data_IF_050718936507
#
_entry.id   IF_050718936507
#
_cell.length_a   1.000
_cell.length_b   1.000
_cell.length_c   1.000
_cell.angle_alpha   90.00
_cell.angle_beta   90.00
_cell.angle_gamma   90.00
#
_symmetry.space_group_name_H-M   'P 1'
#
loop_
_entity.id
_entity.type
_entity.pdbx_description
1 polymer ?
#
# COMPACT_ATOMS: atom_id res chain seq x y z
N UNK A 1 -1.80 -35.36 -2.24
CA UNK A 1 -1.05 -35.82 -1.90
C UNK A 1 -0.12 -37.41 -2.37
N UNK A 2 -0.77 -37.97 -3.41
CA UNK A 2 -0.39 -38.88 -3.94
C UNK A 2 0.47 -38.75 -4.91
N UNK A 3 0.74 -37.56 -5.18
CA UNK A 3 1.82 -37.24 -6.35
C UNK A 3 3.05 -37.13 -5.50
N UNK A 4 4.54 -37.77 -6.14
CA UNK A 4 5.81 -38.09 -5.98
C UNK A 4 6.38 -36.70 -6.29
N UNK A 5 7.42 -35.71 -5.53
CA UNK A 5 8.22 -35.10 -6.00
C UNK A 5 9.89 -35.39 -5.70
N UNK A 6 10.28 -35.34 -6.46
CA UNK A 6 12.19 -36.14 -6.51
C UNK A 6 12.41 -34.03 -6.02
N UNK A 7 13.27 -34.28 -4.78
CA UNK A 7 14.04 -33.26 -4.58
C UNK A 7 15.30 -33.12 -3.93
N UNK A 8 16.12 -32.32 -4.34
CA UNK A 8 17.70 -32.17 -2.93
C UNK A 8 17.45 -30.68 -2.65
N UNK A 9 17.26 -31.55 -1.12
CA UNK A 9 17.22 -30.20 -0.42
C UNK A 9 18.70 -29.52 -0.44
N UNK A 10 18.42 -28.29 -0.29
CA UNK A 10 18.66 -27.18 -0.39
C UNK A 10 19.21 -26.08 1.13
N UNK A 11 20.24 -25.74 1.69
CA UNK A 11 20.19 -24.84 2.75
C UNK A 11 18.97 -23.99 2.56
N UNK A 12 18.23 -23.40 3.61
CA UNK A 12 17.41 -22.52 3.75
C UNK A 12 17.68 -21.56 4.07
N UNK A 13 17.59 -19.86 3.28
CA UNK A 13 17.84 -18.68 4.35
C UNK A 13 16.38 -18.22 5.13
N UNK A 14 16.17 -18.09 5.75
CA UNK A 14 15.10 -17.78 6.53
C UNK A 14 14.62 -16.29 7.15
N UNK A 15 15.56 -15.82 7.11
CA UNK A 15 16.08 -14.32 7.46
C UNK A 15 17.10 -13.37 6.31
N UNK A 16 16.56 -12.40 6.61
CA UNK A 16 17.56 -10.77 5.44
C UNK A 16 18.98 -11.49 6.37
N UNK A 17 19.05 -11.69 7.11
CA UNK A 17 20.62 -11.59 8.07
C UNK A 17 21.67 -12.78 7.70
N UNK A 18 20.39 -13.83 7.57
CA UNK A 18 20.69 -15.10 7.02
C UNK A 18 21.27 -15.09 5.73
N UNK A 19 20.38 -14.18 4.77
CA UNK A 19 20.49 -14.33 3.49
C UNK A 19 22.10 -13.09 2.69
N UNK A 20 21.72 -12.37 3.76
CA UNK A 20 22.75 -11.61 3.58
C UNK A 20 24.53 -11.78 4.16
N UNK A 21 24.54 -13.31 4.72
CA UNK A 21 26.25 -13.44 5.29
C UNK A 21 27.00 -13.70 4.12
N UNK A 22 28.41 -13.40 4.34
CA UNK A 22 29.70 -13.52 3.51
C UNK A 22 29.68 -14.63 2.61
N UNK A 23 29.26 -16.26 2.96
CA UNK A 23 29.10 -17.31 2.78
C UNK A 23 27.67 -17.49 2.34
N UNK A 24 26.42 -16.75 2.01
CA UNK A 24 25.14 -17.04 1.34
C UNK A 24 25.55 -17.68 -0.03
N UNK A 25 25.08 -18.97 -0.43
CA UNK A 25 24.96 -18.99 -1.94
C UNK A 25 23.61 -18.07 -2.07
N UNK A 26 23.75 -18.19 -3.58
CA UNK A 26 22.60 -17.01 -3.97
C UNK A 26 21.21 -18.13 -4.05
N UNK A 27 20.54 -17.72 -3.72
CA UNK A 27 19.19 -18.52 -3.99
C UNK A 27 18.28 -18.73 -5.11
N UNK A 28 18.81 -17.60 -6.34
CA UNK A 28 18.71 -17.67 -7.57
C UNK A 28 20.21 -17.12 -8.39
N UNK A 29 20.71 -18.28 -8.58
CA UNK A 29 22.10 -18.31 -9.40
C UNK A 29 21.92 -17.03 -10.37
N UNK A 30 22.97 -16.39 -10.46
CA UNK A 30 23.53 -15.44 -11.28
C UNK A 30 23.22 -14.15 -10.51
N UNK A 31 21.94 -13.96 -9.64
CA UNK A 31 21.40 -12.75 -8.87
C UNK A 31 22.03 -12.63 -7.53
N UNK A 32 22.67 -11.65 -6.54
CA UNK A 32 23.43 -11.66 -5.39
C UNK A 32 21.82 -11.62 -4.40
N UNK A 33 21.97 -12.27 -2.94
CA UNK A 33 20.57 -11.99 -2.12
C UNK A 33 20.15 -10.96 -2.19
N UNK A 34 20.89 -9.85 -2.25
CA UNK A 34 20.92 -8.28 -2.22
C UNK A 34 20.90 -7.75 -3.33
N UNK A 35 19.51 -8.18 -4.16
CA UNK A 35 18.94 -7.65 -5.68
C UNK A 35 18.91 -6.19 -5.61
N UNK A 36 18.61 -5.26 -4.72
CA UNK A 36 18.33 -4.15 -5.01
C UNK A 36 18.94 -3.20 -3.34
N UNK A 37 18.73 -1.81 -3.90
CA UNK A 37 19.71 -0.71 -2.70
C UNK A 37 18.80 0.69 -3.11
N UNK A 38 18.16 1.00 -1.96
CA UNK A 38 17.59 2.47 -2.19
C UNK A 38 18.42 3.30 -1.11
N UNK A 39 19.39 4.25 -1.62
CA UNK A 39 19.90 5.71 -1.10
C UNK A 39 18.82 6.71 -0.80
N UNK A 40 18.86 7.55 0.26
CA UNK A 40 18.26 8.53 0.65
C UNK A 40 19.03 9.90 1.12
N UNK A 41 19.43 11.24 0.60
CA UNK A 41 20.22 11.93 0.70
C UNK A 41 19.12 13.52 0.91
N UNK A 42 19.07 14.11 1.66
CA UNK A 42 18.38 15.23 1.65
C UNK A 42 19.56 16.32 2.45
N UNK A 43 19.39 17.31 2.46
CA UNK A 43 20.41 18.64 2.73
C UNK A 43 21.97 18.28 3.06
N UNK A 44 22.78 18.68 4.08
CA UNK A 44 24.01 18.32 4.16
C UNK A 44 24.35 17.19 4.62
N UNK A 45 25.50 17.09 5.23
CA UNK A 45 25.69 15.61 5.22
C UNK A 45 25.97 15.48 7.29
N UNK A 46 25.08 14.14 7.77
CA UNK A 46 24.93 13.96 8.59
C UNK A 46 25.79 13.67 9.67
N UNK A 47 26.96 13.28 10.05
CA UNK A 47 27.87 12.99 10.36
C UNK A 47 28.81 14.23 11.34
N UNK A 48 28.73 14.91 11.01
CA UNK A 48 29.35 16.03 11.66
C UNK A 48 28.16 16.35 12.73
N UNK A 49 26.93 16.65 12.00
CA UNK A 49 25.79 16.87 12.86
C UNK A 49 25.63 16.20 14.16
N UNK A 50 25.75 14.93 13.82
CA UNK A 50 25.31 13.29 15.09
C UNK A 50 26.91 13.83 15.74
N UNK A 51 28.09 13.57 15.77
CA UNK A 51 29.06 14.34 16.36
C UNK A 51 28.82 15.42 17.55
N UNK A 52 28.20 16.58 17.08
CA UNK A 52 27.98 17.40 17.49
C UNK A 52 26.89 18.22 18.03
N UNK A 53 25.64 17.57 17.65
CA UNK A 53 24.35 17.99 18.67
C UNK A 53 24.11 17.51 19.48
N UNK A 54 23.40 18.32 20.59
CA UNK A 54 23.21 18.38 21.89
C UNK A 54 22.73 16.86 22.36
N UNK A 55 21.30 16.52 21.54
CA UNK A 55 20.70 15.18 21.61
C UNK A 55 21.07 14.53 20.39
N UNK A 56 21.21 13.04 20.68
CA UNK A 56 21.19 12.00 19.54
C UNK A 56 20.91 11.03 20.39
N UNK A 57 20.03 10.63 19.59
CA UNK A 57 19.18 9.27 19.97
C UNK A 57 19.44 7.92 18.90
N UNK A 58 19.81 6.66 19.00
CA UNK A 58 19.93 5.47 18.15
C UNK A 58 19.30 4.43 18.54
N UNK A 59 18.68 3.72 18.07
CA UNK A 59 18.29 2.30 18.29
C UNK A 59 17.45 1.49 17.30
N UNK A 60 17.61 0.09 17.37
CA UNK A 60 17.31 -1.01 16.22
C UNK A 60 15.84 -1.79 16.45
N UNK A 61 15.15 -1.73 15.32
CA UNK A 61 14.17 -1.23 15.52
C UNK A 61 13.88 -3.23 14.39
N UNK A 62 12.25 -3.83 14.66
CA UNK A 62 12.47 -5.12 14.00
C UNK A 62 10.39 -5.13 13.57
N UNK A 63 9.78 -5.10 12.32
CA UNK A 63 8.33 -5.75 12.24
C UNK A 63 8.82 -6.51 11.86
N UNK A 64 7.76 -7.45 12.38
CA UNK A 64 7.73 -9.27 12.10
C UNK A 64 7.12 -8.83 10.64
N UNK A 65 7.30 -10.38 9.75
CA UNK A 65 6.06 -10.82 9.08
C UNK A 65 4.49 -11.25 9.38
N UNK A 66 4.19 -9.60 9.39
CA UNK A 66 2.47 -9.87 9.37
C UNK A 66 1.64 -10.67 8.10
N UNK A 67 1.00 -11.91 8.62
CA UNK A 67 -0.31 -12.48 7.74
C UNK A 67 -1.50 -11.32 7.58
N UNK A 68 -1.99 -11.60 6.60
CA UNK A 68 -3.23 -10.78 6.33
C UNK A 68 -4.45 -11.10 7.14
N UNK A 69 -4.07 -12.52 7.22
CA UNK A 69 -5.63 -12.85 8.19
C UNK A 69 -7.14 -12.65 7.25
N UNK A 70 -7.30 -12.78 6.47
CA UNK A 70 -8.57 -12.22 5.91
C UNK A 70 -9.38 -13.58 6.58
N UNK A 71 -11.02 -13.51 6.80
CA UNK A 71 -12.01 -14.45 7.18
C UNK A 71 -12.47 -15.03 6.10
N UNK A 72 -12.14 -14.84 4.56
CA UNK A 72 -12.25 -15.73 3.47
C UNK A 72 -10.90 -16.12 3.14
N UNK A 73 -10.38 -17.16 2.89
CA UNK A 73 -9.32 -17.70 2.00
C UNK A 73 -9.11 -16.90 0.61
N UNK A 74 -8.23 -18.16 0.00
CA UNK A 74 -7.84 -17.53 -1.26
C UNK A 74 -8.77 -18.24 -2.22
N UNK A 75 -9.71 -17.70 -3.55
CA UNK A 75 -10.52 -18.49 -4.50
C UNK A 75 -10.55 -17.94 -5.70
N UNK A 76 -10.79 -18.79 -6.66
CA UNK A 76 -10.74 -18.48 -8.06
C UNK A 76 -11.34 -19.33 -9.24
N UNK A 77 -11.97 -18.57 -9.86
CA UNK A 77 -12.03 -20.15 -11.61
C UNK A 77 -11.68 -19.70 -12.73
N UNK A 78 -11.42 -19.90 -13.83
CA UNK A 78 -11.21 -19.90 -15.19
C UNK A 78 -12.08 -21.06 -16.30
N UNK A 79 -12.39 -19.94 -17.21
CA UNK A 79 -13.04 -20.75 -18.10
C UNK A 79 -12.57 -19.85 -19.55
N UNK A 80 -13.07 -20.82 -20.89
CA UNK A 80 -12.98 -20.13 -22.23
C UNK A 80 -14.56 -19.36 -22.26
N UNK A 81 -14.78 -18.16 -22.55
CA UNK A 81 -15.66 -17.43 -23.36
C UNK A 81 -16.30 -18.09 -24.10
N UNK A 82 -17.42 -17.01 -24.67
CA UNK A 82 -18.16 -17.28 -26.20
C UNK A 82 -17.15 -16.65 -27.39
N UNK A 83 -16.52 -15.93 -26.85
CA UNK A 83 -15.14 -15.25 -28.07
C UNK A 83 -13.88 -16.19 -27.88
N UNK A 84 -13.75 -17.51 -27.49
CA UNK A 84 -12.56 -18.23 -26.89
C UNK A 84 -11.29 -17.32 -26.37
N UNK A 85 -11.85 -16.42 -25.55
CA UNK A 85 -11.08 -15.52 -24.37
C UNK A 85 -10.71 -16.36 -23.29
N UNK A 86 -9.77 -16.16 -22.69
CA UNK A 86 -9.01 -16.83 -21.43
C UNK A 86 -10.48 -16.17 -20.40
N UNK A 87 -10.87 -16.94 -19.23
CA UNK A 87 -11.39 -15.68 -18.68
C UNK A 87 -11.21 -16.51 -17.17
N UNK A 88 -10.63 -15.52 -16.31
CA UNK A 88 -10.26 -15.92 -15.04
C UNK A 88 -11.23 -14.77 -13.96
N UNK A 89 -11.50 -15.68 -13.11
CA UNK A 89 -12.24 -14.48 -11.48
C UNK A 89 -11.20 -14.82 -10.66
N UNK A 90 -11.22 -13.83 -10.00
CA UNK A 90 -10.13 -13.96 -8.93
C UNK A 90 -10.44 -13.19 -8.05
N UNK A 91 -10.02 -12.72 -6.77
CA UNK A 91 -9.88 -11.18 -5.86
C UNK A 91 -8.81 -10.70 -6.29
N UNK A 92 -8.23 -10.73 -7.44
CA UNK A 92 -7.76 -10.13 -7.82
C UNK A 92 -7.87 -8.20 -7.90
N UNK A 93 -7.00 -7.21 -7.18
CA UNK A 93 -7.48 -6.05 -7.00
C UNK A 93 -6.38 -5.11 -7.80
N UNK A 94 -6.03 -5.83 -8.55
CA UNK A 94 -5.19 -4.58 -9.43
C UNK A 94 -5.66 -5.75 -11.03
N UNK A 95 -6.49 -6.26 -11.78
CA UNK A 95 -6.92 -6.83 -12.74
C UNK A 95 -5.83 -6.82 -14.07
N UNK A 96 -5.91 -5.26 -14.77
CA UNK A 96 -5.12 -4.86 -15.34
C UNK A 96 -3.81 -5.10 -15.33
N UNK A 97 -3.13 -5.09 -14.32
CA UNK A 97 -1.77 -5.19 -13.72
C UNK A 97 -1.52 -6.23 -13.53
N UNK A 98 -2.43 -7.70 -13.29
CA UNK A 98 -2.60 -8.94 -13.05
C UNK A 98 -2.28 -9.83 -14.32
N UNK A 99 -3.41 -9.49 -15.46
CA UNK A 99 -3.42 -9.53 -16.85
C UNK A 99 -1.89 -9.17 -17.48
N UNK A 100 -1.06 -8.10 -17.21
CA UNK A 100 -0.04 -7.87 -17.87
C UNK A 100 1.21 -9.07 -17.51
N UNK A 101 1.16 -9.09 -15.91
CA UNK A 101 1.94 -9.93 -15.14
C UNK A 101 1.90 -11.49 -15.36
N UNK A 102 1.08 -11.99 -16.04
CA UNK A 102 0.70 -13.43 -16.16
C UNK A 102 0.53 -13.44 -17.50
N UNK A 103 0.38 -12.83 -18.31
CA UNK A 103 0.06 -13.46 -20.06
C UNK A 103 1.12 -13.93 -20.33
N UNK A 104 2.26 -13.46 -20.55
CA UNK A 104 3.62 -13.83 -21.13
C UNK A 104 4.08 -15.33 -20.85
N UNK A 105 3.35 -15.71 -19.30
CA UNK A 105 3.92 -16.79 -18.41
C UNK A 105 2.78 -18.11 -18.94
N UNK A 106 1.75 -17.44 -19.40
CA UNK A 106 0.71 -18.11 -19.93
C UNK A 106 1.03 -18.56 -21.64
N UNK A 107 1.62 -17.38 -22.26
CA UNK A 107 1.24 -17.38 -23.64
C UNK A 107 0.48 -17.47 -24.25
N UNK A 108 -0.42 -16.09 -23.73
CA UNK A 108 -1.78 -15.91 -24.00
C UNK A 108 -1.54 -14.44 -24.44
N UNK A 109 -2.14 -13.65 -25.99
CA UNK A 109 -1.73 -12.53 -25.57
C UNK A 109 -2.96 -11.89 -24.94
N UNK A 110 -2.53 -10.70 -24.65
CA UNK A 110 -3.21 -9.56 -23.63
C UNK A 110 -4.88 -9.59 -23.69
N UNK A 111 -5.16 -9.22 -25.20
CA UNK A 111 -6.41 -8.97 -25.73
C UNK A 111 -6.87 -10.84 -25.95
N UNK A 112 -6.56 -11.42 -25.45
CA UNK A 112 -7.38 -13.33 -25.19
C UNK A 112 -7.11 -13.47 -24.47
N UNK A 113 -7.16 -12.50 -23.07
CA UNK A 113 -7.03 -12.72 -21.80
C UNK A 113 -8.06 -12.19 -20.55
N UNK A 114 -8.78 -12.22 -20.12
CA UNK A 114 -10.16 -11.38 -19.73
C UNK A 114 -9.82 -11.82 -17.90
N UNK A 115 -9.60 -10.91 -17.38
CA UNK A 115 -9.22 -11.00 -15.71
C UNK A 115 -11.10 -10.19 -15.13
N UNK A 116 -11.53 -11.12 -14.11
CA UNK A 116 -12.67 -10.52 -13.65
C UNK A 116 -12.64 -10.33 -12.08
N UNK A 117 -12.86 -9.59 -11.36
CA UNK A 117 -12.96 -9.58 -9.98
C UNK A 117 -14.52 -10.28 -9.38
N UNK A 118 -14.17 -11.30 -8.37
CA UNK A 118 -15.46 -11.42 -7.66
C UNK A 118 -15.45 -10.76 -6.50
N UNK A 119 -16.83 -10.75 -5.76
CA UNK A 119 -16.97 -10.14 -4.59
C UNK A 119 -16.04 -11.17 -4.25
N UNK A 120 -15.20 -10.33 -3.12
CA UNK A 120 -14.09 -10.18 -1.82
C UNK A 120 -13.86 -10.07 -0.43
N UNK A 121 -14.14 -11.43 0.38
CA UNK A 121 -14.45 -11.07 1.85
C UNK A 121 -12.59 -11.16 2.09
N UNK A 122 -12.64 -9.56 1.65
CA UNK A 122 -11.20 -8.88 2.20
C UNK A 122 -9.55 -9.36 1.64
N UNK A 123 -8.78 -8.62 1.27
CA UNK A 123 -7.70 -8.99 0.73
C UNK A 123 -6.10 -8.28 1.85
N UNK A 124 -6.36 -7.44 2.53
CA UNK A 124 -5.43 -6.16 3.28
C UNK A 124 -4.38 -5.80 2.08
N UNK A 125 -3.98 -6.72 0.87
CA UNK A 125 -3.20 -6.40 -0.33
C UNK A 125 -2.61 -7.15 -0.56
N UNK A 126 -3.00 -8.52 -0.01
CA UNK A 126 -2.32 -9.52 -0.20
C UNK A 126 -2.66 -10.07 -1.54
N UNK A 127 -3.79 -9.39 -2.87
CA UNK A 127 -4.16 -9.52 -3.82
C UNK A 127 -3.47 -8.59 -4.80
N UNK A 128 -2.70 -7.75 -4.10
CA UNK A 128 -1.88 -6.61 -5.23
C UNK A 128 -1.60 -7.49 -5.90
N UNK A 129 -0.68 -8.88 -5.53
CA UNK A 129 0.72 -10.04 -6.03
C UNK A 129 -0.57 -10.88 -6.88
N UNK A 130 -0.58 -11.62 -7.50
CA UNK A 130 -0.88 -12.56 -7.93
C UNK A 130 -0.91 -13.65 -7.15
N UNK A 131 -1.40 -14.82 -7.21
CA UNK A 131 -1.81 -16.09 -6.44
C UNK A 131 -1.58 -17.31 -6.96
N UNK A 132 -2.98 -17.73 -7.48
CA UNK A 132 -3.60 -18.40 -8.48
C UNK A 132 -4.42 -17.95 -9.86
N UNK A 133 -3.82 -17.44 -10.39
CA UNK A 133 -4.40 -16.53 -11.79
C UNK A 133 -3.77 -17.29 -12.50
N UNK A 134 -2.74 -17.39 -12.56
CA UNK A 134 -1.92 -18.03 -13.49
C UNK A 134 -1.93 -19.54 -13.33
N UNK A 135 -2.29 -20.26 -12.46
CA UNK A 135 -2.58 -21.52 -12.01
C UNK A 135 -3.89 -22.21 -12.60
N UNK A 136 -4.58 -20.70 -12.37
CA UNK A 136 -6.06 -21.27 -12.86
C UNK A 136 -6.11 -21.28 -13.98
N UNK A 137 -5.29 -20.13 -14.78
CA UNK A 137 -4.78 -20.30 -16.51
C UNK A 137 -4.19 -21.23 -17.20
N UNK A 138 -3.10 -21.61 -16.44
CA UNK A 138 -2.23 -23.12 -16.99
C UNK A 138 -3.19 -24.38 -16.97
N UNK A 139 -4.03 -24.53 -15.93
CA UNK A 139 -5.28 -25.92 -15.95
C UNK A 139 -6.27 -25.80 -17.05
N UNK A 140 -6.88 -24.18 -16.76
CA UNK A 140 -7.72 -24.40 -18.19
C UNK A 140 -7.76 -24.11 -19.30
N UNK A 141 -6.46 -23.60 -19.84
CA UNK A 141 -5.78 -23.97 -21.15
C UNK A 141 -5.21 -25.49 -21.47
N UNK A 142 -4.91 -26.10 -20.45
CA UNK A 142 -4.82 -27.78 -20.59
C UNK A 142 -5.80 -28.72 -20.77
N UNK A 143 -6.90 -28.57 -20.30
CA UNK A 143 -7.84 -28.94 -19.90
C UNK A 143 -9.11 -28.86 -21.17
N UNK A 144 -8.92 -27.08 -21.85
CA UNK A 144 -10.25 -26.57 -22.17
C UNK A 144 -11.21 -26.86 -21.52
N UNK A 145 -11.42 -26.85 -20.27
CA UNK A 145 -12.73 -26.73 -19.61
C UNK A 145 -12.50 -25.95 -18.32
N UNK A 146 -13.96 -25.28 -17.88
CA UNK A 146 -14.00 -24.71 -16.44
C UNK A 146 -12.97 -25.59 -15.34
N UNK A 147 -12.08 -24.42 -15.04
CA UNK A 147 -11.59 -24.96 -13.92
C UNK A 147 -12.07 -24.46 -12.11
N UNK A 148 -12.06 -24.79 -11.19
CA UNK A 148 -12.21 -23.87 -10.07
C UNK A 148 -10.67 -24.51 -8.97
N UNK A 149 -10.46 -22.94 -8.11
CA UNK A 149 -9.22 -23.61 -7.13
C UNK A 149 -9.64 -22.63 -6.22
N UNK A 150 -9.83 -23.70 -4.38
CA UNK A 150 -9.95 -22.96 -3.45
C UNK A 150 -8.39 -23.48 -2.17
N UNK A 151 -8.31 -22.58 -1.49
CA UNK A 151 -6.87 -22.87 -0.92
C UNK A 151 -8.18 -22.48 0.67
N UNK A 152 -7.67 -24.11 1.30
CA UNK A 152 -7.67 -23.73 3.03
C UNK A 152 -6.88 -22.81 3.53
N UNK A 153 -7.35 -23.02 4.69
CA UNK A 153 -6.08 -21.73 5.72
C UNK A 153 -5.43 -22.38 5.87
N UNK A 154 -4.46 -22.70 5.56
CA UNK A 154 -3.17 -23.54 5.64
C UNK A 154 -2.57 -23.28 4.61
N UNK A 155 -2.74 -23.29 3.39
CA UNK A 155 -2.59 -23.09 1.91
C UNK A 155 -2.46 -21.68 2.07
N UNK A 156 -3.44 -21.03 2.38
CA UNK A 156 -3.70 -19.41 2.49
C UNK A 156 -3.09 -18.98 3.39
N UNK A 157 -2.16 -19.31 4.23
CA UNK A 157 -1.73 -19.16 5.43
C UNK A 157 -0.30 -19.21 5.03
N UNK A 158 0.33 -19.81 4.45
CA UNK A 158 1.51 -20.64 4.05
C UNK A 158 1.79 -20.31 2.29
N UNK A 159 0.73 -20.16 1.55
CA UNK A 159 1.00 -20.09 0.14
C UNK A 159 0.36 -18.55 -0.22
N UNK A 160 -0.07 -17.69 0.36
CA UNK A 160 -0.05 -16.33 0.02
C UNK A 160 0.98 -15.20 0.69
N UNK A 161 1.75 -14.31 -0.26
CA UNK A 161 2.60 -13.16 0.47
C UNK A 161 2.12 -12.61 1.23
N UNK A 162 3.57 -12.26 2.06
CA UNK A 162 2.99 -11.24 3.59
C UNK A 162 3.74 -9.85 3.40
N UNK A 163 3.22 -9.14 4.69
CA UNK A 163 4.11 -8.27 5.08
C UNK A 163 5.64 -8.74 5.25
N UNK A 164 6.95 -8.08 4.23
CA UNK A 164 7.75 -8.03 4.60
C UNK A 164 8.68 -7.62 5.67
N UNK A 165 9.51 -8.24 6.52
CA UNK A 165 9.97 -7.73 7.55
C UNK A 165 10.91 -6.74 7.84
N UNK A 166 11.23 -5.43 8.26
CA UNK A 166 12.24 -4.49 8.08
C UNK A 166 12.77 -4.89 9.05
N UNK A 167 14.12 -4.87 9.15
CA UNK A 167 15.25 -4.83 10.39
C UNK A 167 15.57 -3.21 9.95
N UNK A 168 15.33 -2.37 11.05
CA UNK A 168 15.58 -1.15 11.10
C UNK A 168 16.94 -0.83 12.17
N UNK A 169 18.22 0.10 12.00
CA UNK A 169 18.58 1.19 12.48
C UNK A 169 18.60 2.26 12.42
N UNK A 170 18.50 3.18 13.61
CA UNK A 170 17.89 4.57 13.03
C UNK A 170 18.62 5.30 14.22
N UNK A 171 18.97 6.99 13.49
CA UNK A 171 19.57 7.31 14.57
C UNK A 171 19.01 8.73 14.34
N UNK A 172 18.78 9.48 15.17
CA UNK A 172 17.98 11.08 15.24
C UNK A 172 18.70 11.91 16.24
N UNK A 173 19.13 13.26 15.57
CA UNK A 173 19.51 14.38 16.64
C UNK A 173 18.44 15.77 16.65
N UNK A 174 18.76 16.07 17.71
CA UNK A 174 18.17 17.74 18.04
C UNK A 174 19.39 18.26 18.60
N UNK A 175 18.37 19.77 18.40
CA UNK A 175 19.02 20.71 18.78
C UNK A 175 18.36 21.22 20.18
N UNK A 176 19.47 22.00 20.69
CA UNK A 176 18.88 22.59 22.50
C UNK A 176 17.01 23.39 22.27
N UNK A 177 16.61 23.42 21.47
CA UNK A 177 15.08 24.17 21.06
C UNK A 177 14.26 22.96 21.10
N UNK A 178 14.67 21.54 20.96
CA UNK A 178 13.65 20.54 20.76
C UNK A 178 13.36 20.27 18.85
N UNK A 179 14.84 20.78 18.30
CA UNK A 179 14.05 20.80 17.08
C UNK A 179 15.02 20.15 16.43
N UNK A 180 14.29 18.72 15.67
CA UNK A 180 15.17 17.46 14.67
C UNK A 180 16.01 18.18 13.84
N UNK A 181 17.32 18.40 13.81
CA UNK A 181 17.81 18.43 12.68
C UNK A 181 18.65 17.95 12.10
N UNK A 182 18.90 16.18 12.00
CA UNK A 182 19.39 15.09 11.39
C UNK A 182 18.72 13.76 11.63
N UNK A 183 18.69 13.26 10.67
CA UNK A 183 18.33 11.58 10.72
C UNK A 183 19.67 10.41 9.63
N UNK A 184 20.02 9.58 10.26
CA UNK A 184 20.73 8.95 9.67
C UNK A 184 19.69 7.32 9.49
N UNK A 185 19.74 6.73 8.75
CA UNK A 185 18.90 5.28 8.72
C UNK A 185 18.96 4.10 7.78
N UNK A 186 19.60 2.83 8.24
CA UNK A 186 19.82 1.84 7.91
C UNK A 186 18.50 0.76 7.58
N UNK A 187 18.30 0.18 6.38
CA UNK A 187 16.93 -0.78 6.32
C UNK A 187 17.16 -1.89 5.21
N UNK A 188 16.84 -3.08 5.85
CA UNK A 188 16.87 -4.10 5.39
C UNK A 188 15.16 -5.01 5.23
N UNK A 189 15.04 -5.25 4.05
CA UNK A 189 14.14 -5.75 3.61
C UNK A 189 13.91 -7.18 3.36
N UNK A 190 12.99 -8.04 4.09
CA UNK A 190 13.56 -9.86 3.95
C UNK A 190 11.78 -10.09 3.02
N UNK A 191 12.33 -9.94 1.67
CA UNK A 191 11.41 -9.94 0.82
C UNK A 191 10.72 -11.54 0.01
N UNK A 192 11.54 -12.61 0.82
CA UNK A 192 10.89 -13.62 0.36
C UNK A 192 11.75 -14.35 -0.98
N UNK A 193 11.29 -15.06 -1.49
CA UNK A 193 11.95 -16.09 -3.01
C UNK A 193 11.46 -15.05 -4.31
N UNK A 194 10.36 -14.45 -4.39
CA UNK A 194 9.80 -13.19 -5.25
C UNK A 194 10.23 -11.97 -5.17
N UNK A 195 10.86 -11.51 -6.10
CA UNK A 195 10.83 -9.72 -6.12
C UNK A 195 9.76 -8.75 -6.25
N UNK A 196 8.25 -9.46 -6.48
CA UNK A 196 7.50 -8.81 -7.11
C UNK A 196 7.20 -7.70 -5.94
N UNK A 197 7.26 -5.90 -6.61
CA UNK A 197 7.59 -4.79 -5.87
C UNK A 197 8.33 -4.62 -4.97
N UNK A 198 9.25 -5.57 -4.25
CA UNK A 198 10.23 -5.11 -3.28
C UNK A 198 11.20 -4.32 -3.39
N UNK A 199 11.31 -4.14 -4.02
CA UNK A 199 12.39 -2.56 -4.94
C UNK A 199 11.80 -1.24 -4.60
N UNK A 200 9.99 -1.37 -4.59
CA UNK A 200 9.43 -0.34 -4.43
C UNK A 200 9.09 -0.14 -3.04
N UNK A 201 8.77 -1.43 -2.25
CA UNK A 201 8.36 -1.87 -0.78
C UNK A 201 9.81 -0.75 -0.32
N UNK A 202 10.93 -1.11 -0.30
CA UNK A 202 12.37 -0.64 -0.33
C UNK A 202 12.23 1.00 0.08
N UNK A 203 11.77 1.34 -1.18
CA UNK A 203 11.69 2.74 -1.47
C UNK A 203 10.80 3.77 -0.37
N UNK A 204 9.80 2.75 -0.32
CA UNK A 204 9.00 3.03 1.06
C UNK A 204 10.09 3.61 2.30
N UNK A 205 10.67 2.81 2.35
CA UNK A 205 11.77 3.06 3.54
C UNK A 205 11.95 4.67 3.21
N UNK A 206 12.96 4.86 2.79
CA UNK A 206 13.37 6.32 2.38
C UNK A 206 12.01 7.68 1.94
N UNK A 207 10.95 7.06 1.84
CA UNK A 207 9.70 7.96 1.57
C UNK A 207 9.09 7.91 3.35
N UNK A 208 9.64 7.17 4.17
CA UNK A 208 8.20 6.78 5.17
C UNK A 208 8.95 6.98 6.99
N UNK A 209 10.25 6.42 6.73
CA UNK A 209 10.95 6.52 7.68
C UNK A 209 11.43 8.38 7.92
N UNK A 210 10.71 8.47 9.50
CA UNK A 210 10.94 9.94 9.95
C UNK A 210 9.67 11.19 9.11
N UNK A 211 8.74 10.70 8.66
CA UNK A 211 7.75 11.23 7.52
C UNK A 211 6.76 11.93 8.87
N UNK A 212 6.52 13.47 8.68
CA UNK A 212 5.95 13.76 9.43
C UNK A 212 6.39 15.05 10.43
N UNK A 213 7.96 15.14 10.07
CA UNK A 213 8.64 15.51 11.00
C UNK A 213 9.23 17.24 10.08
N UNK A 214 9.73 17.96 10.03
CA UNK A 214 10.74 18.61 9.28
C UNK A 214 12.23 18.33 9.78
N UNK A 215 12.58 17.62 8.90
CA UNK A 215 13.89 16.83 9.35
C UNK A 215 15.20 17.45 8.02
N UNK A 216 15.64 18.67 8.13
CA UNK A 216 16.52 19.32 6.96
C UNK A 216 17.69 18.24 6.11
N UNK A 217 18.53 17.46 7.18
CA UNK A 217 19.34 16.75 6.89
C UNK A 217 19.16 14.78 6.64
N UNK A 218 19.30 14.38 5.84
CA UNK A 218 19.11 12.69 5.79
C UNK A 218 20.02 12.19 5.02
N UNK A 219 20.60 11.26 5.88
CA UNK A 219 21.94 9.87 4.73
C UNK A 219 20.88 8.77 5.38
N UNK A 220 20.92 7.83 4.42
CA UNK A 220 20.11 6.44 4.58
C UNK A 220 20.56 5.58 3.51
N UNK A 221 20.23 4.18 4.10
CA UNK A 221 20.77 2.98 2.97
C UNK A 221 19.45 1.77 2.95
N UNK A 222 18.37 1.47 2.17
CA UNK A 222 17.60 0.61 2.16
C UNK A 222 18.19 -0.27 1.17
N UNK A 223 18.05 -1.84 1.51
CA UNK A 223 18.16 -3.12 0.64
C UNK A 223 17.08 -4.26 0.81
N UNK A 224 16.69 -4.63 -0.68
CA UNK A 224 16.28 -5.86 -0.89
C UNK A 224 16.52 -6.71 -0.33
N UNK A 225 16.38 -8.03 0.53
CA UNK A 225 16.61 -8.72 0.41
C UNK A 225 16.24 -10.42 -0.29
N UNK A 226 16.60 -11.35 -0.70
CA UNK A 226 16.05 -12.63 -1.58
C UNK A 226 16.23 -13.48 -0.22
N UNK A 227 15.15 -14.14 0.29
CA UNK A 227 15.00 -15.32 1.48
C UNK A 227 14.43 -16.26 1.09
N UNK A 228 14.24 -17.62 1.47
CA UNK A 228 13.62 -18.88 1.33
C UNK A 228 12.15 -19.09 2.34
N UNK A 229 11.66 -17.70 3.02
CA UNK A 229 10.34 -17.53 3.71
C UNK A 229 9.56 -17.29 2.80
N UNK A 230 8.35 -16.92 3.32
CA UNK A 230 7.11 -16.40 2.64
C UNK A 230 7.89 -15.49 1.90
N UNK A 231 6.99 -15.37 0.46
CA UNK A 231 7.71 -13.37 -0.31
C UNK A 231 6.48 -12.67 -0.09
N UNK A 232 7.06 -11.28 -0.14
CA UNK A 232 6.76 -10.28 -0.05
C UNK A 232 5.46 -9.95 -0.64
N UNK A 233 4.18 -9.85 -0.32
CA UNK A 233 3.34 -8.68 -1.00
C UNK A 233 2.59 -7.64 -0.40
N UNK A 234 2.55 -6.75 -0.68
CA UNK A 234 1.55 -5.62 -0.18
C UNK A 234 0.75 -5.85 0.84
N UNK A 235 0.84 -5.29 2.03
CA UNK A 235 0.25 -4.93 2.92
C UNK A 235 -0.55 -4.06 3.57
N UNK A 236 -1.67 -3.43 3.81
CA UNK A 236 -1.99 -2.18 4.01
C UNK A 236 -1.18 -1.11 4.62
N UNK A 237 -0.82 -0.08 4.30
CA UNK A 237 -0.06 0.80 4.35
C UNK A 237 1.18 0.62 4.05
N UNK A 238 1.59 -0.39 2.78
CA UNK A 238 2.65 -0.67 2.35
C UNK A 238 4.13 0.08 2.43
N UNK A 239 4.55 -0.74 3.60
CA UNK A 239 6.10 0.32 4.20
C UNK A 239 6.26 1.35 5.51
N UNK A 240 4.93 1.42 5.43
CA UNK A 240 4.96 2.51 6.42
C UNK A 240 4.82 2.10 8.17
N UNK A 241 3.74 1.19 8.00
CA UNK A 241 3.99 0.35 9.03
C UNK A 241 5.46 0.32 9.77
N UNK A 242 5.99 -0.13 8.91
CA UNK A 242 7.77 -0.40 9.53
C UNK A 242 8.65 0.94 9.58
N UNK A 243 8.51 1.43 8.64
CA UNK A 243 8.89 2.77 9.31
C UNK A 243 8.38 3.62 10.72
N UNK A 244 7.37 4.08 10.39
CA UNK A 244 6.58 4.20 11.75
C UNK A 244 6.82 3.31 13.01
N UNK A 245 7.01 2.39 13.51
CA UNK A 245 7.55 1.89 14.21
C UNK A 245 8.93 2.03 14.44
N UNK A 246 9.87 2.10 13.94
CA UNK A 246 11.26 2.60 13.99
C UNK A 246 11.16 4.24 14.37
N UNK A 247 10.55 5.28 13.23
CA UNK A 247 10.67 6.14 13.81
C UNK A 247 9.77 6.92 14.73
N UNK A 248 8.80 6.56 15.26
CA UNK A 248 8.21 7.26 16.39
C UNK A 248 7.94 6.54 17.29
N UNK A 249 8.62 5.45 17.62
CA UNK A 249 9.63 5.32 18.61
C UNK A 249 10.60 5.83 19.24
N UNK A 250 11.74 6.23 18.40
CA UNK A 250 12.79 6.96 18.15
C UNK A 250 12.45 8.32 18.55
N UNK A 251 10.84 9.07 18.08
CA UNK A 251 10.96 10.29 18.56
C UNK A 251 10.42 10.27 19.92
N UNK A 252 10.01 8.98 20.66
CA UNK A 252 9.19 9.00 22.18
C UNK A 252 10.90 9.15 22.58
N UNK A 253 11.98 8.72 22.50
CA UNK A 253 13.21 7.92 23.09
C UNK A 253 13.61 9.79 23.19
N UNK A 254 14.02 10.33 21.73
CA UNK A 254 14.26 11.93 21.51
C UNK A 254 13.92 12.40 22.87
N UNK A 255 12.71 12.59 22.63
CA UNK A 255 11.70 13.35 23.26
C UNK A 255 11.83 13.07 25.37
N UNK A 256 12.27 11.99 25.03
CA UNK A 256 12.22 11.38 26.73
C UNK A 256 13.95 11.96 26.85
N UNK A 257 14.66 11.63 26.32
CA UNK A 257 16.20 11.93 26.45
C UNK A 257 16.36 13.83 26.77
N UNK A 258 15.71 14.84 26.00
CA UNK A 258 15.15 16.01 26.49
C UNK A 258 14.52 16.46 27.33
N UNK A 259 13.83 15.62 28.29
CA UNK A 259 12.99 15.81 29.28
C UNK A 259 11.24 16.62 28.79
N UNK A 260 11.29 16.67 27.27
CA UNK A 260 9.94 17.33 26.42
C UNK A 260 8.97 16.14 26.75
N UNK A 261 7.96 17.09 26.81
CA UNK A 261 6.52 16.00 26.75
C UNK A 261 6.42 15.29 25.22
N UNK A 262 6.01 14.05 24.65
CA UNK A 262 6.16 13.48 23.72
C UNK A 262 5.04 14.34 22.60
N UNK A 263 3.99 14.82 22.75
CA UNK A 263 3.29 15.35 22.19
C UNK A 263 3.50 16.47 21.73
N UNK A 264 4.28 17.22 22.36
CA UNK A 264 4.93 18.95 22.78
C UNK A 264 5.81 18.68 21.74
N UNK A 265 6.66 17.90 21.56
CA UNK A 265 8.16 17.54 21.11
C UNK A 265 7.68 17.22 19.23
N UNK A 266 6.50 16.48 19.35
CA UNK A 266 5.91 16.47 18.16
C UNK A 266 5.29 17.52 17.51
N UNK A 267 4.41 18.17 18.03
CA UNK A 267 3.67 19.59 18.50
C UNK A 267 4.90 20.85 17.14
N UNK A 268 6.24 20.50 17.64
CA UNK A 268 7.02 21.38 17.72
C UNK A 268 7.89 21.31 16.29
N UNK A 269 7.83 20.13 15.92
CA UNK A 269 8.36 19.59 14.69
C UNK A 269 7.67 19.03 13.54
N UNK A 270 6.29 18.76 13.57
CA UNK A 270 5.42 18.30 12.86
C UNK A 270 5.65 19.45 11.37
N UNK A 271 5.04 19.16 10.24
CA UNK A 271 5.47 20.07 8.82
C UNK A 271 4.27 21.07 9.13
N UNK A 272 4.60 22.62 9.13
CA UNK A 272 4.16 23.65 8.41
C UNK A 272 4.48 24.21 7.23
N UNK A 273 3.97 25.36 6.27
CA UNK A 273 4.95 25.97 5.67
C UNK A 273 5.53 26.60 5.30
N UNK A 274 6.61 25.78 4.19
CA UNK A 274 8.37 26.04 4.15
C UNK A 274 8.90 24.58 4.66
N UNK A 275 8.19 23.90 5.42
CA UNK A 275 9.25 21.87 5.16
C UNK A 275 8.67 21.34 4.22
N UNK A 276 9.26 20.32 4.52
CA UNK A 276 9.32 19.17 3.33
C UNK A 276 9.73 17.85 4.15
N UNK A 277 8.94 17.23 3.47
CA UNK A 277 9.24 15.40 3.42
C UNK A 277 10.31 14.86 3.50
N UNK A 278 10.95 13.63 3.79
CA UNK A 278 12.13 13.31 3.94
C UNK A 278 12.26 13.22 2.44
N UNK A 279 11.94 13.00 1.63
CA UNK A 279 12.14 13.16 -0.04
C UNK A 279 12.29 14.48 -0.60
N UNK A 280 11.99 15.75 0.38
CA UNK A 280 12.17 16.96 -0.21
C UNK A 280 10.94 17.70 -0.94
N UNK A 281 9.86 17.32 -1.02
CA UNK A 281 8.46 17.48 -1.50
C UNK A 281 7.94 18.39 -0.44
N UNK A 282 7.04 19.43 -1.09
CA UNK A 282 6.16 20.41 0.17
C UNK A 282 4.99 19.18 0.47
N UNK A 283 4.22 19.55 1.64
CA UNK A 283 3.35 18.71 1.58
C UNK A 283 2.18 19.51 1.16
N UNK A 284 1.18 18.95 0.66
CA UNK A 284 -0.71 19.54 -0.30
C UNK A 284 -0.51 20.01 1.14
N UNK A 285 -0.82 19.98 1.98
CA UNK A 285 -1.79 20.29 3.74
C UNK A 285 -0.58 20.66 4.70
N UNK A 286 -1.01 21.23 5.55
CA UNK A 286 -0.47 21.44 6.84
C UNK A 286 -1.50 21.07 8.36
N UNK A 287 -1.64 20.23 8.29
CA UNK A 287 -3.12 19.91 8.89
C UNK A 287 -2.50 19.48 10.98
N UNK A 288 -1.31 18.85 10.73
CA UNK A 288 -0.84 17.75 12.08
C UNK A 288 -0.78 18.96 13.04
N UNK A 289 -0.65 20.70 13.06
CA UNK A 289 -0.93 21.14 14.05
C UNK A 289 -1.89 21.32 14.78
N UNK A 290 -3.11 21.20 13.88
CA UNK A 290 -4.22 21.57 14.53
C UNK A 290 -5.16 20.11 15.07
N UNK A 291 -4.61 19.39 14.28
CA UNK A 291 -5.28 17.39 14.89
C UNK A 291 -4.23 17.76 16.17
N UNK A 292 -2.88 17.57 16.22
CA UNK A 292 -2.18 17.74 17.77
C UNK A 292 -3.13 18.49 18.60
N UNK A 293 -3.37 19.96 18.51
CA UNK A 293 -4.34 21.06 19.51
C UNK A 293 -5.31 20.20 19.63
N UNK A 294 -6.15 19.87 18.71
CA UNK A 294 -7.07 19.23 18.98
C UNK A 294 -7.40 18.09 19.76
N UNK A 295 -6.12 17.28 19.49
CA UNK A 295 -5.82 15.64 20.34
C UNK A 295 -5.26 16.30 21.69
N UNK A 296 -4.57 17.56 22.01
CA UNK A 296 -3.62 17.93 23.26
C UNK A 296 -4.65 17.70 24.36
N UNK A 297 -6.02 18.24 24.76
CA UNK A 297 -6.89 18.28 25.98
C UNK A 297 -6.98 16.53 26.20
N UNK A 298 -7.31 15.84 25.37
CA UNK A 298 -8.16 14.33 25.27
C UNK A 298 -6.98 13.26 25.47
N UNK A 299 -5.38 13.77 25.04
CA UNK A 299 -4.15 13.55 25.50
C UNK A 299 -3.83 13.98 27.03
N UNK A 300 -3.78 14.89 27.59
CA UNK A 300 -3.72 15.26 28.75
C UNK A 300 -4.75 14.51 29.82
N UNK A 301 -6.08 14.30 29.89
CA UNK A 301 -7.28 13.27 30.27
C UNK A 301 -6.79 12.23 30.35
N UNK A 302 -5.91 11.31 29.50
CA UNK A 302 -6.07 10.35 28.92
C UNK A 302 -4.37 9.63 30.69
N UNK A 303 -3.51 10.56 29.81
CA UNK A 303 -2.38 10.79 30.97
C UNK A 303 -3.11 10.78 32.61
N UNK A 304 -3.98 11.85 33.05
CA UNK A 304 -4.32 11.76 34.47
C UNK A 304 -5.04 10.58 34.55
N UNK A 305 -6.01 9.96 33.75
CA UNK A 305 -6.46 8.79 34.18
C UNK A 305 -5.63 7.52 34.04
N UNK A 306 -4.68 7.73 33.10
CA UNK A 306 -3.69 6.59 33.32
C UNK A 306 -2.79 6.06 34.67
N UNK A 307 -2.34 7.63 34.97
CA UNK A 307 -2.40 7.93 36.55
C UNK A 307 -2.75 7.44 37.74
N UNK A 308 -4.02 7.93 37.53
CA UNK A 308 -5.10 7.61 38.65
C UNK A 308 -5.63 6.07 38.73
N UNK A 309 -5.55 5.53 37.44
CA UNK A 309 -5.75 3.70 37.61
C UNK A 309 -4.97 3.11 37.19
N UNK A 310 -3.54 3.50 37.48
CA UNK A 310 -2.51 2.50 37.76
C UNK A 310 -2.21 2.11 39.39
N UNK A 311 -2.27 0.66 39.28
CA UNK A 311 -2.19 0.15 40.34
C UNK A 311 -0.69 -0.79 40.19
N UNK A 312 0.26 -1.31 41.27
CA UNK A 312 1.73 -1.89 41.28
C UNK A 312 1.29 -2.85 40.64
N UNK A 313 0.21 -3.75 40.34
CA UNK A 313 0.25 -4.53 39.44
C UNK A 313 -0.36 -4.28 37.95
N UNK A 314 -0.91 -3.53 37.46
CA UNK A 314 -1.48 -2.60 36.39
C UNK A 314 -0.85 -1.73 36.27
N UNK A 315 0.17 -1.70 35.76
CA UNK A 315 0.59 0.38 35.05
C UNK A 315 -0.07 0.14 33.68
N UNK A 316 -0.60 1.41 33.96
CA UNK A 316 -1.20 2.02 32.51
C UNK A 316 -0.39 2.94 31.76
N UNK A 317 -0.25 3.23 30.68
CA UNK A 317 0.66 4.01 29.62
C UNK A 317 -0.39 4.79 28.28
N UNK A 318 -0.59 5.86 28.10
CA UNK A 318 -0.78 6.47 27.31
C UNK A 318 0.61 6.65 26.25
N UNK A 319 0.26 6.47 24.33
CA UNK A 319 1.31 6.40 23.82
C UNK A 319 0.43 7.43 22.71
N UNK A 320 1.35 8.21 21.94
CA UNK A 320 0.93 9.11 20.99
C UNK A 320 1.81 8.38 19.41
N UNK A 321 1.57 8.56 18.59
CA UNK A 321 2.17 8.72 17.16
C UNK A 321 1.30 9.12 15.74
N UNK A 322 2.13 9.81 14.81
CA UNK A 322 1.69 10.39 13.90
C UNK A 322 2.24 9.25 12.55
N UNK A 323 1.08 9.20 12.16
CA UNK A 323 1.26 8.28 10.54
C UNK A 323 0.72 9.41 9.52
N UNK A 324 1.45 8.94 8.12
CA UNK A 324 1.42 9.84 7.06
C UNK A 324 1.67 8.83 5.74
N UNK A 325 0.62 8.84 4.94
CA UNK A 325 0.87 7.77 3.57
C UNK A 325 0.57 8.04 2.27
N UNK A 326 0.64 8.23 1.09
CA UNK A 326 0.76 8.57 0.10
C UNK A 326 -0.78 7.85 -0.60
N UNK A 327 -1.89 8.84 -1.29
CA UNK A 327 -2.78 8.39 -1.75
C UNK A 327 -2.32 8.24 -3.44
N UNK A 328 -2.26 7.34 -4.07
CA UNK A 328 -1.24 7.37 -5.25
C UNK A 328 -0.53 6.13 -5.71
N UNK A 329 -0.11 5.57 -6.70
CA UNK A 329 1.33 5.11 -7.62
C UNK A 329 2.00 6.31 -7.48
N UNK A 330 3.35 6.21 -6.93
CA UNK A 330 4.70 7.04 -7.58
C UNK A 330 4.25 7.18 -8.73
N UNK A 331 4.84 8.63 -8.73
CA UNK A 331 4.98 9.70 -10.16
C UNK A 331 3.70 10.16 -10.77
N UNK A 332 3.68 10.13 -11.99
CA UNK A 332 2.43 10.48 -12.23
C UNK A 332 1.31 9.10 -12.86
N UNK A 333 0.21 9.23 -12.13
CA UNK A 333 -0.52 7.77 -11.60
C UNK A 333 -1.71 8.13 -12.23
N UNK A 334 -2.88 7.71 -13.10
CA UNK A 334 -3.78 7.62 -13.66
C UNK A 334 -4.66 6.77 -13.43
N UNK A 335 -5.95 6.76 -13.99
CA UNK A 335 -7.51 6.14 -14.30
C UNK A 335 -8.00 6.19 -15.24
N UNK A 336 -8.77 6.05 -16.17
CA UNK A 336 -9.91 6.19 -16.98
C UNK A 336 -11.07 5.73 -16.86
N UNK A 337 -12.18 6.04 -16.59
CA UNK A 337 -13.92 5.80 -16.11
C UNK A 337 -14.13 5.78 -17.53
N UNK A 338 -15.37 5.11 -17.81
CA UNK A 338 -16.68 5.37 -18.80
C UNK A 338 -18.27 5.71 -18.50
N UNK A 339 -18.33 6.74 -18.54
CA UNK A 339 -20.01 7.15 -18.35
C UNK A 339 -20.83 7.18 -19.68
N UNK A 340 -22.00 6.28 -19.21
CA UNK A 340 -22.47 6.19 -20.59
C UNK A 340 -24.21 6.10 -19.58
N UNK A 341 -24.88 7.19 -20.69
CA UNK A 341 -26.36 7.63 -20.93
C UNK A 341 -27.16 6.96 -21.23
N UNK A 342 -27.82 6.29 -20.58
CA UNK A 342 -29.10 4.86 -20.69
C UNK A 342 -30.14 5.81 -21.03
N UNK A 343 -31.52 5.26 -21.00
CA UNK A 343 -32.81 5.72 -21.08
C UNK A 343 -33.28 5.90 -19.44
N UNK A 344 -32.99 5.35 -18.24
CA UNK A 344 -33.43 4.94 -17.58
C UNK A 344 -32.63 5.81 -16.67
N UNK A 345 -31.36 6.20 -16.74
CA UNK A 345 -30.17 6.58 -16.33
C UNK A 345 -28.82 6.82 -16.54
N UNK A 346 -27.63 6.38 -15.94
CA UNK A 346 -26.28 6.65 -16.20
C UNK A 346 -25.92 5.35 -15.63
N UNK A 347 -25.04 4.77 -16.86
CA UNK A 347 -24.01 3.67 -16.11
C UNK A 347 -22.59 3.95 -15.77
N UNK A 348 -21.87 3.61 -14.75
CA UNK A 348 -20.66 3.39 -14.73
C UNK A 348 -20.01 2.53 -14.91
N UNK A 349 -19.06 2.65 -15.77
CA UNK A 349 -18.09 1.49 -16.09
C UNK A 349 -16.65 1.74 -15.36
N UNK A 350 -15.95 1.47 -14.73
CA UNK A 350 -14.68 1.43 -14.07
C UNK A 350 -14.39 0.55 -13.31
N UNK A 351 -12.96 0.16 -13.39
CA UNK A 351 -12.13 -1.06 -12.42
C UNK A 351 -11.66 -0.22 -11.29
N UNK A 352 -12.32 -0.28 -9.92
CA UNK A 352 -12.19 -0.15 -8.93
C UNK A 352 -12.36 -1.73 -8.43
N UNK A 353 -11.66 -1.84 -7.42
CA UNK A 353 -11.55 -3.20 -7.61
C UNK A 353 -12.08 -3.53 -5.36
N UNK A 354 -12.91 -4.32 -5.69
CA UNK A 354 -13.30 -4.56 -4.08
C UNK A 354 -12.56 -5.07 -3.21
N UNK A 355 -11.91 -4.53 -2.25
CA UNK A 355 -11.69 -5.63 -1.45
C UNK A 355 -12.83 -5.81 -0.01
N UNK A 356 -13.76 -5.35 -0.53
CA UNK A 356 -14.70 -4.78 0.71
C UNK A 356 -14.65 -3.55 1.33
N UNK A 357 -14.05 -2.59 0.93
CA UNK A 357 -13.62 -1.19 1.39
C UNK A 357 -15.00 -0.15 1.03
N UNK A 358 -15.56 -0.63 0.22
CA UNK A 358 -16.72 -0.14 -0.49
C UNK A 358 -16.46 0.94 -1.43
N UNK A 359 -15.91 -0.02 -2.46
CA UNK A 359 -15.76 0.77 -3.70
C UNK A 359 -17.06 1.34 -4.79
N UNK A 360 -18.10 0.04 -4.70
CA UNK A 360 -19.18 0.54 -4.87
C UNK A 360 -19.58 1.80 -4.89
N UNK A 361 -20.03 2.40 -3.06
CA UNK A 361 -20.15 3.20 -2.68
C UNK A 361 -19.16 4.62 -3.16
N UNK A 362 -18.09 4.33 -3.03
CA UNK A 362 -16.91 5.34 -3.88
C UNK A 362 -17.26 5.88 -5.29
N UNK A 363 -17.51 4.61 -5.87
CA UNK A 363 -18.03 4.97 -7.51
C UNK A 363 -19.30 5.71 -7.69
N UNK A 364 -20.50 5.10 -6.58
CA UNK A 364 -21.92 5.57 -6.88
C UNK A 364 -21.69 7.01 -6.54
N UNK A 365 -20.87 6.98 -4.87
CA UNK A 365 -20.98 9.11 -4.50
C UNK A 365 -20.35 9.82 -5.41
N UNK A 366 -19.32 9.62 -5.94
CA UNK A 366 -18.41 10.49 -6.67
C UNK A 366 -19.56 10.81 -8.21
N UNK A 367 -19.54 9.42 -8.57
CA UNK A 367 -20.78 10.03 -9.91
C UNK A 367 -21.91 10.94 -9.77
N UNK A 368 -22.86 10.58 -8.44
CA UNK A 368 -23.74 11.62 -7.88
C UNK A 368 -23.31 12.47 -7.80
N UNK A 369 -22.47 12.77 -7.02
CA UNK A 369 -22.22 14.23 -6.68
C UNK A 369 -21.83 14.94 -8.10
N UNK A 370 -20.80 14.51 -8.94
CA UNK A 370 -20.73 14.75 -10.16
C UNK A 370 -21.86 14.68 -11.04
N UNK A 371 -22.34 14.19 -11.23
CA UNK A 371 -24.35 14.48 -12.02
C UNK A 371 -25.38 15.12 -11.07
N UNK A 372 -24.62 15.93 -10.15
CA UNK A 372 -25.51 16.55 -9.64
C UNK A 372 -26.61 17.63 -10.51
N UNK A 373 -25.86 18.21 -11.34
CA UNK A 373 -27.04 18.83 -12.31
C UNK A 373 -27.97 18.16 -13.22
N UNK A 374 -27.58 17.07 -13.33
CA UNK A 374 -28.49 16.31 -14.15
C UNK A 374 -30.02 15.33 -13.21
N UNK A 375 -29.88 15.98 -11.94
CA UNK A 375 -30.94 15.73 -11.15
C UNK A 375 -31.18 14.14 -10.44
N UNK A 376 -30.39 13.58 -11.27
CA UNK A 376 -30.34 12.07 -10.84
C UNK A 376 -30.55 11.25 -9.62
N UNK A 377 -31.07 9.93 -9.33
CA UNK A 377 -31.38 9.69 -8.07
C UNK A 377 -30.53 8.97 -8.23
N UNK A 378 -29.75 8.35 -6.80
CA UNK A 378 -29.08 7.18 -6.49
C UNK A 378 -29.00 5.99 -7.52
N UNK A 379 -30.00 5.51 -7.30
CA UNK A 379 -30.60 4.05 -7.70
C UNK A 379 -30.91 4.05 -9.49
N UNK A 380 -30.71 5.48 -9.83
CA UNK A 380 -30.45 5.62 -11.30
C UNK A 380 -29.05 5.68 -11.55
N UNK A 381 -28.16 5.48 -11.54
CA UNK A 381 -26.70 5.12 -11.34
C UNK A 381 -26.26 3.87 -11.00
N UNK A 382 -26.24 3.26 -12.28
CA UNK A 382 -25.97 1.30 -12.65
C UNK A 382 -24.06 1.51 -12.45
N UNK A 383 -23.58 0.54 -11.88
CA UNK A 383 -22.28 0.33 -11.20
C UNK A 383 -21.83 -0.96 -12.36
N UNK A 384 -20.87 -0.52 -13.46
CA UNK A 384 -20.50 -1.77 -13.73
C UNK A 384 -18.62 -1.87 -13.91
N UNK A 385 -18.71 -2.89 -12.76
CA UNK A 385 -17.02 -3.16 -12.12
C UNK A 385 -16.59 -4.08 -12.18
N UNK A 386 -14.64 -3.82 -12.21
CA UNK A 386 -14.10 -4.75 -12.03
C UNK A 386 -14.21 -6.17 -13.09
N UNK A 387 -14.05 -5.74 -14.99
CA UNK A 387 -14.27 -6.60 -15.69
C UNK A 387 -13.53 -5.73 -16.67
N UNK A 388 -11.99 -6.56 -17.01
CA UNK A 388 -11.07 -5.86 -18.41
C UNK A 388 -11.76 -5.96 -19.26
N UNK A 389 -13.04 -6.81 -19.64
CA UNK A 389 -13.59 -7.21 -20.80
C UNK A 389 -14.61 -5.95 -21.25
N UNK A 390 -14.90 -5.17 -20.25
CA UNK A 390 -15.59 -3.95 -20.66
C UNK A 390 -15.74 -2.65 -19.91
N UNK A 391 -15.14 -2.77 -18.69
CA UNK A 391 -14.66 -1.68 -17.78
C UNK A 391 -13.26 -1.14 -18.08
N UNK A 392 -12.79 -0.20 -18.19
CA UNK A 392 -11.70 0.56 -19.01
C UNK A 392 -10.28 0.59 -17.42
N UNK A 393 -8.97 0.82 -18.27
CA UNK A 393 -8.40 0.42 -16.88
C UNK A 393 -7.86 1.70 -15.55
N UNK A 394 -8.83 1.45 -14.78
CA UNK A 394 -8.27 2.45 -13.18
C UNK A 394 -7.44 2.06 -12.74
N UNK A 395 -6.58 1.40 -12.75
CA UNK A 395 -5.12 0.95 -12.10
C UNK A 395 -6.07 -0.13 -10.89
N UNK A 396 -4.48 -0.51 -9.85
CA UNK A 396 -5.50 -1.56 -8.89
C UNK A 396 -5.89 -0.48 -7.95
N UNK A 397 -6.43 -1.10 -6.74
CA UNK A 397 -6.55 -0.51 -5.17
C UNK A 397 -5.45 -0.91 -4.39
N UNK A 398 -4.59 -0.31 -5.00
CA UNK A 398 -3.59 -0.24 -3.70
C UNK A 398 -2.77 1.38 -3.74
N UNK A 399 -2.12 1.42 -2.54
CA UNK A 399 -2.35 2.51 -2.07
C UNK A 399 -2.77 3.89 -1.72
N UNK A 400 -3.86 3.28 -1.46
CA UNK A 400 -4.78 4.04 -0.75
C UNK A 400 -5.55 4.91 -1.90
N UNK A 401 -5.16 4.44 -3.43
CA UNK A 401 -5.11 5.55 -4.49
C UNK A 401 -6.53 5.70 -4.89
N UNK A 402 -7.57 5.00 -4.97
CA UNK A 402 -8.65 4.70 -5.89
C UNK A 402 -9.82 5.88 -5.97
N UNK A 403 -10.03 6.38 -4.57
CA UNK A 403 -10.98 7.84 -4.44
C UNK A 403 -10.33 8.79 -4.92
N UNK A 404 -9.06 9.00 -5.24
CA UNK A 404 -8.31 9.89 -5.29
C UNK A 404 -8.28 10.08 -7.14
N UNK A 405 -7.78 9.01 -7.67
CA UNK A 405 -7.42 8.74 -9.16
C UNK A 405 -8.20 8.04 -9.52
N UNK A 406 -9.07 7.22 -9.06
CA UNK A 406 -9.85 6.71 -10.03
C UNK A 406 -11.38 7.49 -9.76
N UNK A 407 -11.53 8.09 -8.49
CA UNK A 407 -12.97 9.02 -8.42
C UNK A 407 -12.45 10.33 -9.60
N UNK A 408 -11.46 10.62 -9.91
CA UNK A 408 -11.19 11.85 -10.56
C UNK A 408 -11.01 11.69 -11.84
N UNK A 409 -11.11 10.32 -12.13
CA UNK A 409 -11.37 9.67 -13.73
C UNK A 409 -13.18 9.79 -13.61
N UNK A 410 -13.62 9.60 -12.97
CA UNK A 410 -14.99 8.85 -12.97
C UNK A 410 -15.46 10.55 -12.69
N UNK A 411 -15.20 11.56 -12.08
CA UNK A 411 -15.85 13.25 -12.07
C UNK A 411 -15.33 13.60 -13.40
N UNK A 412 -14.51 13.35 -14.28
CA UNK A 412 -13.65 13.93 -15.59
C UNK A 412 -14.94 13.10 -16.65
N UNK A 413 -15.23 12.40 -16.22
CA UNK A 413 -16.06 11.59 -17.30
C UNK A 413 -17.36 12.11 -17.17
N UNK A 414 -17.83 12.38 -15.62
CA UNK A 414 -19.24 12.93 -15.65
C UNK A 414 -19.24 13.85 -16.38
N UNK A 415 -17.85 15.23 -15.76
CA UNK A 415 -18.37 16.41 -16.44
C UNK A 415 -18.36 16.54 -17.98
N UNK A 416 -17.49 15.36 -18.96
CA UNK A 416 -17.43 15.39 -20.09
C UNK A 416 -19.20 15.01 -20.49
N UNK A 417 -19.59 13.96 -20.12
CA UNK A 417 -21.07 13.97 -20.23
C UNK A 417 -22.13 15.10 -20.05
N UNK A 418 -21.98 15.46 -19.04
CA UNK A 418 -22.32 16.82 -18.97
C UNK A 418 -22.49 17.56 -19.75
N UNK A 419 -21.25 17.95 -20.27
CA UNK A 419 -20.67 19.04 -21.44
C UNK A 419 -21.65 18.87 -22.61
N UNK A 420 -21.80 17.09 -22.67
CA UNK A 420 -22.17 16.92 -24.21
C UNK A 420 -23.64 16.70 -24.31
N UNK A 421 -24.59 16.72 -22.95
CA UNK A 421 -25.69 16.79 -23.06
C UNK A 421 -26.17 18.53 -22.74
N UNK A 422 -25.52 19.29 -22.80
CA UNK A 422 -26.02 20.94 -22.93
C UNK A 422 -26.31 21.32 -23.78
N UNK A 423 -27.87 21.82 -23.92
CA UNK A 423 -28.45 22.74 -24.81
C UNK A 423 -27.51 24.00 -24.87
N UNK A 424 -28.04 25.00 -25.89
CA UNK A 424 -27.81 26.03 -25.77
C UNK A 424 -28.40 27.23 -25.17
N UNK A 425 -29.53 26.97 -24.24
CA UNK A 425 -30.87 27.54 -23.50
C UNK A 425 -30.41 27.15 -22.07
N UNK A 426 -29.18 26.57 -21.72
CA UNK A 426 -29.06 26.19 -20.49
C UNK A 426 -29.56 23.95 -19.68
N UNK A 427 -30.29 23.70 -20.51
CA UNK A 427 -31.10 22.54 -20.31
C UNK A 427 -30.01 21.95 -21.02
N UNK A 428 -30.52 20.16 -20.45
CA UNK A 428 -30.32 19.18 -20.56
C UNK A 428 -30.91 18.21 -21.69
N UNK A 429 -29.81 17.45 -22.75
CA UNK A 429 -30.91 17.05 -24.01
C UNK A 429 -30.95 15.74 -23.19
N UNK A 430 -32.28 15.07 -23.49
CA UNK A 430 -32.55 13.29 -22.92
C UNK A 430 -31.92 12.56 -23.75
N UNK A 431 -32.29 10.93 -23.27
CA UNK A 431 -31.88 9.76 -23.85
C UNK A 431 -31.97 10.53 -25.19
N UNK A 432 -33.73 10.69 -25.52
CA UNK A 432 -34.22 10.65 -26.69
C UNK A 432 -34.02 12.03 -27.52
#
# INVERSE_FOLDING_TARGET
EKVRVELEILPAYMSAPAAMAPDAIEIHPGTPNVYFEQKIAKGKDTATIMETAPYVVEDSFYLQRQPHLTIEGDMGFAYYDENECLTIHTKSIGLYLHLYMIAPGLGVEPNKLRLVQNPAGGTFGYKFCPTMEALLGVACIATKRPVYLEYDYEQYMTYTGKRSPFFVDLKMAADKNGKIIAMESDWTVDHGPYSEFGDLLTLRGAQYIGAGYNIPNIRGMGRTVCTNHAWGAPFRAYGSPQAFLASESLVDELAEQMGIDPLEFRYNNVYRPGDTTPTGQAPEVYSLPEMLDALRPLYKQAKEKAARESTPENRKGVGIAIGIYGSGLDGVDGAEAKIVLGKDGVTVYATWQDHGQGADAGVLGTAHESLRPLGLRPDQIYLALNDTGTAPNGGPSGGSRSQVVIGNAIKNGCDQLIAAMRKPNGSFRTYD
#
